data_IF_988260973123
#
_entry.id   IF_988260973123
#
_cell.length_a   1.000
_cell.length_b   1.000
_cell.length_c   1.000
_cell.angle_alpha   90.00
_cell.angle_beta   90.00
_cell.angle_gamma   90.00
#
_symmetry.space_group_name_H-M   'P 1'
#
loop_
_entity.id
_entity.type
_entity.pdbx_description
1 polymer ?
#
# COMPACT_ATOMS: atom_id res chain seq x y z
N UNK A 1 -56.50 25.88 65.20
CA UNK A 1 -57.22 26.57 64.83
C UNK A 1 -58.73 25.65 63.84
N UNK A 2 -59.99 25.60 64.06
CA UNK A 2 -60.97 25.19 62.90
C UNK A 2 -61.80 26.13 62.48
N UNK A 3 -62.13 26.32 61.13
CA UNK A 3 -62.66 27.19 60.87
C UNK A 3 -64.47 26.56 60.04
N UNK A 4 -65.34 26.91 61.08
CA UNK A 4 -66.28 26.41 60.84
C UNK A 4 -67.41 27.70 59.93
N UNK A 5 -66.71 28.40 59.47
CA UNK A 5 -67.39 29.27 58.40
C UNK A 5 -67.14 28.71 57.14
N UNK A 6 -66.73 27.54 56.63
CA UNK A 6 -67.03 27.28 55.83
C UNK A 6 -67.68 25.23 55.88
N UNK A 7 -68.00 24.80 55.31
CA UNK A 7 -68.56 23.23 55.12
C UNK A 7 -67.85 22.44 54.35
N UNK A 8 -67.46 21.18 54.10
CA UNK A 8 -66.89 20.73 55.99
C UNK A 8 -66.60 22.02 56.54
N UNK A 9 -66.60 22.07 57.94
CA UNK A 9 -65.48 22.95 58.56
C UNK A 9 -63.90 22.68 58.39
N UNK A 10 -63.08 22.91 57.72
CA UNK A 10 -61.67 23.35 58.07
C UNK A 10 -60.40 23.41 58.97
N UNK A 11 -59.75 22.42 59.45
CA UNK A 11 -58.45 22.83 60.22
C UNK A 11 -57.74 23.35 59.35
N UNK A 12 -56.94 24.80 60.00
CA UNK A 12 -56.24 25.77 60.09
C UNK A 12 -54.86 25.43 60.99
N UNK A 13 -53.96 25.86 60.02
CA UNK A 13 -52.86 26.05 60.90
C UNK A 13 -52.12 27.31 60.35
N UNK A 14 -51.43 27.78 61.52
CA UNK A 14 -50.58 29.36 60.96
C UNK A 14 -49.16 28.58 60.42
N UNK A 15 -48.68 29.68 59.41
CA UNK A 15 -47.49 28.96 59.03
C UNK A 15 -46.52 29.94 59.82
N UNK A 16 -46.62 31.07 60.22
CA UNK A 16 -46.11 32.14 60.48
C UNK A 16 -46.19 33.63 59.84
N UNK A 17 -47.08 33.44 58.45
CA UNK A 17 -47.17 34.28 58.06
C UNK A 17 -49.12 34.39 57.83
N UNK A 18 -49.61 33.07 57.54
CA UNK A 18 -50.63 33.04 56.90
C UNK A 18 -51.71 31.65 57.21
N UNK A 19 -53.10 31.91 58.00
CA UNK A 19 -53.30 30.39 57.72
C UNK A 19 -53.87 29.48 56.83
N UNK A 20 -53.08 28.66 56.78
CA UNK A 20 -52.99 27.52 55.77
C UNK A 20 -54.01 26.01 55.91
N UNK A 21 -54.88 25.79 55.28
CA UNK A 21 -55.56 24.64 55.30
C UNK A 21 -54.64 23.54 55.61
N UNK A 22 -54.92 22.80 56.71
CA UNK A 22 -54.28 21.37 56.81
C UNK A 22 -53.96 20.29 56.10
N UNK A 23 -54.81 20.37 55.33
CA UNK A 23 -54.59 19.28 54.15
C UNK A 23 -53.97 19.59 53.14
N UNK A 24 -53.59 21.11 52.85
CA UNK A 24 -52.77 21.71 52.17
C UNK A 24 -51.21 21.47 52.26
N UNK A 25 -51.22 21.57 53.55
CA UNK A 25 -49.75 21.48 54.46
C UNK A 25 -49.64 19.85 54.15
N UNK A 26 -49.83 19.00 54.49
CA UNK A 26 -49.81 17.57 54.24
C UNK A 26 -49.85 17.24 52.63
N UNK A 27 -50.39 17.69 51.80
CA UNK A 27 -49.71 17.68 50.29
C UNK A 27 -48.48 18.27 50.38
N UNK A 28 -48.79 19.35 50.34
CA UNK A 28 -46.76 20.22 50.63
C UNK A 28 -45.97 18.86 50.56
N UNK A 29 -45.92 18.21 52.26
CA UNK A 29 -44.99 17.74 52.69
C UNK A 29 -44.71 16.11 52.20
N UNK A 30 -45.80 15.72 51.48
CA UNK A 30 -45.84 14.68 50.68
C UNK A 30 -44.98 14.88 49.76
N UNK A 31 -45.19 15.75 49.11
CA UNK A 31 -44.82 16.50 47.55
C UNK A 31 -43.22 16.48 47.77
N UNK A 32 -43.00 17.57 49.13
CA UNK A 32 -41.15 17.79 49.45
C UNK A 32 -40.43 16.34 49.58
N UNK A 33 -41.34 15.33 49.97
CA UNK A 33 -40.81 14.23 50.45
C UNK A 33 -40.12 13.39 49.45
N UNK A 34 -41.26 13.40 48.32
CA UNK A 34 -41.27 12.74 46.78
C UNK A 34 -40.12 13.28 46.13
N UNK A 35 -39.97 14.60 45.71
CA UNK A 35 -39.08 15.57 45.30
C UNK A 35 -37.50 15.18 46.14
N UNK A 36 -37.39 15.04 47.35
CA UNK A 36 -36.00 14.55 48.27
C UNK A 36 -35.72 12.77 47.86
N UNK A 37 -36.59 12.27 47.85
CA UNK A 37 -36.46 10.64 46.94
C UNK A 37 -36.15 10.67 45.61
N UNK A 38 -36.70 11.33 44.56
CA UNK A 38 -36.14 11.70 43.43
C UNK A 38 -34.83 12.43 43.53
N UNK A 39 -34.58 13.39 43.77
CA UNK A 39 -33.38 14.15 43.99
C UNK A 39 -31.91 13.17 44.68
N UNK A 40 -31.96 12.29 45.86
CA UNK A 40 -31.53 11.37 46.00
C UNK A 40 -31.17 10.26 44.73
N UNK A 41 -32.18 10.04 44.01
CA UNK A 41 -32.08 8.91 43.04
C UNK A 41 -31.05 9.41 41.40
N UNK A 42 -31.56 11.14 41.42
CA UNK A 42 -30.33 11.32 40.42
C UNK A 42 -29.04 11.58 41.01
N UNK A 43 -28.90 11.66 42.58
CA UNK A 43 -27.41 11.98 42.55
C UNK A 43 -26.57 10.89 42.51
N UNK A 44 -27.45 9.67 42.84
CA UNK A 44 -26.96 8.04 42.79
C UNK A 44 -26.90 7.83 41.31
N UNK A 45 -27.18 8.25 40.61
CA UNK A 45 -27.28 8.12 38.70
C UNK A 45 -26.08 9.08 38.50
N UNK A 46 -26.21 10.05 38.30
CA UNK A 46 -24.39 11.23 38.68
C UNK A 46 -23.81 10.69 38.78
N UNK A 47 -23.27 9.49 40.19
CA UNK A 47 -22.41 8.97 40.75
C UNK A 47 -21.95 8.17 40.04
N UNK A 48 -23.03 7.33 39.44
CA UNK A 48 -23.00 6.33 38.52
C UNK A 48 -22.05 6.15 37.21
N UNK A 49 -22.74 7.26 36.42
CA UNK A 49 -22.43 8.08 35.38
C UNK A 49 -21.03 8.55 35.40
N UNK A 50 -20.33 9.25 36.86
CA UNK A 50 -18.92 9.77 36.92
C UNK A 50 -17.99 8.63 37.05
N UNK A 51 -17.96 7.18 38.18
CA UNK A 51 -17.50 6.35 37.68
C UNK A 51 -17.69 5.59 36.58
N UNK A 52 -18.51 5.47 35.35
CA UNK A 52 -17.94 4.93 34.21
C UNK A 52 -17.52 5.84 33.29
N UNK A 53 -17.86 7.51 33.06
CA UNK A 53 -16.95 8.22 32.61
C UNK A 53 -15.34 7.86 33.17
N UNK A 54 -15.05 7.50 34.27
CA UNK A 54 -13.44 7.29 34.75
C UNK A 54 -13.10 6.16 34.06
N UNK A 55 -13.57 4.97 34.34
CA UNK A 55 -13.23 3.83 33.48
C UNK A 55 -13.47 3.62 31.96
N UNK A 56 -13.97 4.47 31.69
CA UNK A 56 -13.68 4.99 29.68
C UNK A 56 -12.27 5.66 30.13
N UNK A 57 -12.45 6.81 30.76
CA UNK A 57 -10.57 7.98 30.51
C UNK A 57 -9.76 6.74 30.86
N UNK A 58 -9.64 5.54 32.07
CA UNK A 58 -8.57 5.02 31.60
C UNK A 58 -8.22 3.90 30.28
N UNK A 59 -9.81 3.67 30.46
CA UNK A 59 -9.89 2.39 29.04
C UNK A 59 -9.09 3.20 27.78
N UNK A 60 -9.29 4.51 27.60
CA UNK A 60 -8.73 5.41 26.17
C UNK A 60 -6.85 5.80 26.98
N UNK A 61 -6.49 5.93 27.82
CA UNK A 61 -5.86 5.88 28.20
C UNK A 61 -4.69 4.96 27.47
N UNK A 62 -5.11 3.68 28.34
CA UNK A 62 -4.31 2.26 27.95
C UNK A 62 -4.84 1.97 26.34
N UNK A 63 -5.95 2.25 25.70
CA UNK A 63 -5.62 2.07 24.45
C UNK A 63 -4.31 3.11 23.41
N UNK A 64 -4.77 4.09 24.20
CA UNK A 64 -3.93 5.17 23.61
C UNK A 64 -2.21 4.65 23.47
N UNK A 65 -1.63 4.16 24.76
CA UNK A 65 -0.46 3.66 25.12
C UNK A 65 -0.21 2.89 24.43
N UNK A 66 -1.18 1.74 24.37
CA UNK A 66 -0.93 0.34 23.38
C UNK A 66 -0.75 0.71 21.88
N UNK A 67 -1.86 2.14 21.36
CA UNK A 67 -1.07 2.71 19.79
C UNK A 67 0.39 2.89 19.91
N UNK A 68 1.26 3.91 21.13
CA UNK A 68 1.75 4.15 20.88
C UNK A 68 3.21 3.06 20.73
N UNK A 69 2.73 1.85 21.39
CA UNK A 69 3.87 1.01 20.86
C UNK A 69 3.80 0.42 20.39
N UNK A 70 2.15 -0.33 19.54
CA UNK A 70 2.35 -0.23 17.83
C UNK A 70 3.06 -0.01 17.24
N UNK A 71 2.82 1.85 17.16
CA UNK A 71 3.66 2.65 16.30
C UNK A 71 5.19 2.51 16.43
N UNK A 72 5.73 2.45 17.73
CA UNK A 72 7.60 2.32 18.16
C UNK A 72 7.80 0.72 17.44
N UNK A 73 6.90 -0.63 17.38
CA UNK A 73 6.77 -1.62 17.09
C UNK A 73 7.34 -1.75 15.68
N UNK A 74 6.01 -0.97 14.82
CA UNK A 74 6.10 -0.60 13.19
C UNK A 74 7.43 0.17 12.87
N UNK A 75 8.13 1.30 13.39
CA UNK A 75 8.68 1.80 13.05
C UNK A 75 10.43 1.14 12.78
N UNK A 76 10.03 0.46 14.79
CA UNK A 76 11.44 -0.82 14.90
C UNK A 76 11.54 -1.81 13.48
N UNK A 77 10.73 -2.20 12.95
CA UNK A 77 10.30 -3.30 12.09
C UNK A 77 10.85 -2.96 10.39
N UNK A 78 10.55 -1.96 10.45
CA UNK A 78 10.80 -0.98 9.25
C UNK A 78 12.15 -0.63 9.32
N UNK A 79 13.01 -0.07 10.55
CA UNK A 79 14.19 0.06 10.35
C UNK A 79 15.42 -1.49 10.35
N UNK A 80 14.52 -2.28 10.97
CA UNK A 80 15.10 -4.01 10.60
C UNK A 80 14.77 -4.14 9.00
N UNK A 81 14.00 -3.66 8.46
CA UNK A 81 13.67 -4.02 7.41
C UNK A 81 14.50 -3.20 6.42
N UNK A 82 15.24 -2.16 6.58
CA UNK A 82 15.62 -1.22 5.94
C UNK A 82 17.37 -1.93 6.11
N UNK A 83 17.74 -1.91 7.50
CA UNK A 83 19.24 -3.00 8.09
C UNK A 83 19.36 -4.24 7.24
N UNK A 84 18.05 -5.18 6.84
CA UNK A 84 18.65 -6.05 6.11
C UNK A 84 18.81 -5.74 4.43
N UNK A 85 18.44 -4.84 4.03
CA UNK A 85 18.54 -4.43 2.85
C UNK A 85 20.28 -4.09 2.62
N UNK A 86 20.78 -3.53 3.80
CA UNK A 86 22.38 -3.38 3.29
C UNK A 86 23.29 -4.56 3.90
N UNK A 87 22.84 -6.04 4.20
CA UNK A 87 24.01 -7.04 4.79
C UNK A 87 23.70 -8.59 4.31
N UNK A 88 24.18 -8.92 3.28
CA UNK A 88 24.55 -10.28 3.43
C UNK A 88 25.99 -10.42 2.17
N UNK A 89 26.84 -9.85 2.49
CA UNK A 89 28.06 -9.98 1.79
C UNK A 89 28.39 -9.82 0.26
N UNK A 90 28.26 -8.43 0.53
CA UNK A 90 28.17 -7.38 -0.17
C UNK A 90 26.92 -7.37 -1.24
N UNK A 91 26.05 -8.31 -1.31
CA UNK A 91 24.72 -8.19 -2.22
C UNK A 91 24.00 -7.59 -1.31
N UNK A 92 23.70 -6.41 -2.46
CA UNK A 92 22.63 -5.14 -2.51
C UNK A 92 21.46 -5.25 -2.90
N UNK A 93 20.90 -6.40 -1.91
CA UNK A 93 19.24 -6.72 -2.46
C UNK A 93 18.69 -5.64 -1.42
N UNK A 94 17.72 -5.19 -2.07
CA UNK A 94 16.66 -4.37 -1.43
C UNK A 94 15.55 -5.66 -1.21
N UNK A 95 15.66 -6.55 0.11
CA UNK A 95 14.87 -7.56 0.30
C UNK A 95 13.27 -7.08 0.59
N UNK A 96 13.15 -5.70 0.49
CA UNK A 96 11.43 -5.16 0.71
C UNK A 96 11.37 -5.12 -0.90
N UNK A 97 11.90 -4.82 -2.07
CA UNK A 97 11.92 -4.87 -3.47
C UNK A 97 11.38 -6.38 -3.65
N UNK A 98 12.54 -6.88 -3.44
CA UNK A 98 12.43 -8.10 -3.61
C UNK A 98 11.09 -9.32 -3.09
N UNK A 99 10.65 -8.58 -1.85
CA UNK A 99 9.52 -9.30 -1.05
C UNK A 99 7.97 -8.46 -1.55
N UNK A 100 7.87 -7.18 -2.09
CA UNK A 100 6.95 -6.56 -2.73
C UNK A 100 7.19 -6.44 -4.18
N UNK A 101 9.03 -6.72 -4.83
CA UNK A 101 8.48 -6.39 -6.08
C UNK A 101 7.97 -7.99 -6.71
N UNK A 102 8.62 -9.31 -6.00
CA UNK A 102 8.47 -10.62 -6.47
C UNK A 102 9.69 -10.66 -7.36
N UNK A 103 9.61 -12.29 -7.77
CA UNK A 103 10.83 -12.60 -8.51
C UNK A 103 10.73 -11.92 -10.00
N UNK A 104 11.74 -11.28 -10.43
CA UNK A 104 11.87 -10.97 -11.60
C UNK A 104 12.06 -12.25 -12.77
N UNK A 105 11.55 -12.51 -13.74
CA UNK A 105 11.44 -13.81 -14.53
C UNK A 105 12.50 -13.65 -15.97
N UNK A 106 12.93 -12.52 -16.23
CA UNK A 106 14.08 -12.31 -17.04
C UNK A 106 15.38 -12.29 -16.75
N UNK A 107 16.08 -12.99 -17.04
CA UNK A 107 17.28 -13.63 -16.26
C UNK A 107 18.23 -12.35 -16.98
N UNK A 108 19.71 -12.09 -15.95
CA UNK A 108 20.28 -10.42 -16.95
C UNK A 108 19.49 -9.51 -17.38
N UNK A 109 18.52 -8.98 -16.33
CA UNK A 109 17.69 -8.26 -16.68
C UNK A 109 17.82 -6.43 -17.04
N UNK A 110 19.49 -6.28 -16.79
CA UNK A 110 20.02 -4.96 -16.69
C UNK A 110 21.13 -5.19 -17.63
N UNK A 111 21.77 -6.62 -17.89
CA UNK A 111 22.74 -6.78 -19.25
C UNK A 111 24.17 -6.39 -18.34
N UNK A 112 24.24 -6.57 -16.77
CA UNK A 112 25.37 -6.27 -16.01
C UNK A 112 26.33 -7.38 -16.11
N UNK A 113 25.93 -8.34 -16.61
CA UNK A 113 26.76 -9.88 -17.02
C UNK A 113 27.23 -9.96 -18.18
N UNK A 114 26.70 -8.76 -19.46
CA UNK A 114 27.07 -8.90 -20.47
C UNK A 114 25.98 -9.14 -21.46
N UNK A 115 26.08 -9.56 -22.36
CA UNK A 115 25.06 -9.98 -23.36
C UNK A 115 25.07 -11.35 -23.41
N UNK A 116 25.92 -12.00 -23.49
CA UNK A 116 25.90 -13.36 -24.03
C UNK A 116 25.77 -14.43 -23.02
N UNK A 117 25.07 -13.97 -21.50
CA UNK A 117 24.19 -14.94 -20.94
C UNK A 117 23.07 -14.51 -20.93
N UNK A 118 22.23 -15.63 -21.08
CA UNK A 118 20.98 -15.55 -21.04
C UNK A 118 20.36 -14.97 -22.38
N UNK A 119 20.77 -14.29 -23.26
CA UNK A 119 19.82 -13.43 -24.15
C UNK A 119 20.35 -13.94 -25.55
N UNK A 120 19.64 -14.05 -26.45
CA UNK A 120 20.17 -14.73 -27.92
C UNK A 120 19.94 -13.08 -28.81
N UNK A 121 20.62 -12.85 -29.94
CA UNK A 121 20.50 -11.32 -30.37
C UNK A 121 20.94 -11.57 -31.96
N UNK A 122 20.41 -10.60 -32.60
CA UNK A 122 21.25 -10.54 -33.84
C UNK A 122 21.66 -9.31 -33.93
N UNK A 123 22.66 -8.94 -35.22
CA UNK A 123 23.25 -7.70 -35.47
C UNK A 123 24.26 -7.11 -34.27
N UNK A 124 24.41 -5.94 -34.10
CA UNK A 124 24.60 -5.41 -32.84
C UNK A 124 23.94 -4.98 -32.03
N UNK A 125 24.47 -5.65 -30.82
CA UNK A 125 23.97 -5.20 -29.34
C UNK A 125 25.11 -5.25 -28.30
N UNK A 126 25.31 -4.73 -27.08
CA UNK A 126 25.98 -4.40 -26.91
C UNK A 126 25.37 -3.91 -25.22
N UNK A 127 25.98 -4.20 -24.13
CA UNK A 127 25.78 -3.62 -22.87
C UNK A 127 26.60 -2.12 -22.77
N UNK A 128 25.74 -1.27 -22.23
CA UNK A 128 26.43 0.25 -21.91
C UNK A 128 26.00 0.51 -20.09
N UNK A 129 27.54 1.13 -19.71
CA UNK A 129 27.35 0.98 -18.33
C UNK A 129 27.60 2.36 -18.17
N UNK A 130 27.59 3.46 -18.90
CA UNK A 130 28.14 4.95 -19.33
C UNK A 130 26.60 5.72 -19.30
N UNK A 131 25.66 4.98 -19.96
CA UNK A 131 24.00 5.44 -20.10
C UNK A 131 23.47 5.20 -18.80
N UNK A 132 23.08 7.02 -18.07
CA UNK A 132 22.66 6.86 -17.07
C UNK A 132 21.29 6.67 -17.32
N UNK A 133 20.64 5.49 -16.83
CA UNK A 133 19.31 5.36 -17.34
C UNK A 133 18.34 6.58 -16.41
N UNK A 134 18.73 7.17 -16.03
CA UNK A 134 18.38 8.31 -14.76
C UNK A 134 16.89 7.93 -14.14
N UNK A 135 16.64 8.98 -13.23
CA UNK A 135 16.21 9.28 -12.23
C UNK A 135 15.15 8.00 -11.48
N UNK A 136 15.83 7.25 -10.36
CA UNK A 136 15.35 6.11 -9.72
C UNK A 136 15.71 4.57 -10.21
N UNK A 137 16.47 4.74 -10.83
CA UNK A 137 16.33 3.34 -11.52
C UNK A 137 17.51 2.66 -10.67
N UNK A 138 17.49 1.13 -10.36
CA UNK A 138 18.46 0.73 -9.46
C UNK A 138 19.11 0.08 -10.10
N UNK A 139 19.39 -0.20 -11.50
CA UNK A 139 20.80 -0.48 -12.54
C UNK A 139 20.70 0.83 -13.24
N UNK A 140 22.35 0.51 -13.47
CA UNK A 140 23.00 1.91 -14.12
C UNK A 140 23.54 1.24 -15.43
N UNK A 141 22.72 -0.05 -15.87
CA UNK A 141 23.10 -0.88 -16.84
C UNK A 141 22.20 -0.88 -17.96
N UNK A 142 22.50 -0.63 -19.86
CA UNK A 142 21.73 -1.10 -20.37
C UNK A 142 22.09 -2.07 -21.45
N UNK A 143 20.67 -2.51 -22.04
CA UNK A 143 21.54 -3.24 -23.28
C UNK A 143 21.21 -2.15 -24.50
N UNK A 144 21.79 -1.89 -25.38
CA UNK A 144 22.05 -1.25 -26.54
C UNK A 144 22.02 -1.82 -28.13
N UNK A 145 21.16 -1.81 -29.15
CA UNK A 145 20.60 -2.58 -30.17
C UNK A 145 21.58 -1.02 -30.89
N UNK A 146 21.83 -1.51 -32.02
CA UNK A 146 22.16 -1.12 -33.40
C UNK A 146 21.33 -1.22 -34.46
N UNK A 147 21.39 -0.76 -35.45
CA UNK A 147 20.04 -0.98 -36.96
C UNK A 147 20.56 -2.21 -36.76
N UNK A 148 19.27 -2.77 -37.72
CA UNK A 148 19.00 -4.16 -37.67
C UNK A 148 19.27 -5.00 -37.20
N UNK A 149 19.33 -4.63 -35.66
CA UNK A 149 19.36 -5.54 -34.31
C UNK A 149 18.38 -6.16 -33.77
N UNK A 150 18.22 -7.09 -33.19
CA UNK A 150 17.11 -8.11 -32.34
C UNK A 150 17.99 -8.46 -30.86
N UNK A 151 17.22 -8.65 -29.32
CA UNK A 151 17.30 -8.80 -28.77
C UNK A 151 16.19 -10.23 -28.18
N UNK A 152 16.13 -11.06 -27.72
CA UNK A 152 15.18 -12.22 -27.18
C UNK A 152 15.90 -12.74 -26.40
N UNK A 153 14.73 -13.63 -25.19
CA UNK A 153 14.82 -14.02 -24.11
C UNK A 153 14.02 -15.11 -24.32
N UNK A 154 14.41 -16.34 -23.66
CA UNK A 154 12.76 -16.98 -23.27
C UNK A 154 12.38 -17.39 -22.03
N UNK A 155 11.58 -16.92 -21.32
CA UNK A 155 11.27 -17.60 -20.09
C UNK A 155 10.63 -18.86 -19.76
N UNK A 156 11.00 -19.49 -19.10
CA UNK A 156 10.44 -20.69 -18.91
C UNK A 156 10.27 -21.09 -17.73
N UNK A 157 9.25 -22.05 -17.19
CA UNK A 157 8.74 -22.29 -15.97
C UNK A 157 7.69 -21.68 -15.51
N UNK A 158 6.57 -20.45 -16.67
CA UNK A 158 5.60 -19.63 -16.25
C UNK A 158 5.15 -20.60 -15.77
N UNK A 159 4.28 -20.26 -14.81
CA UNK A 159 2.53 -21.40 -14.27
C UNK A 159 1.14 -20.09 -14.54
N UNK A 160 0.25 -20.75 -14.92
CA UNK A 160 -0.63 -20.37 -15.43
C UNK A 160 -1.12 -18.94 -14.55
N UNK A 161 -1.32 -17.89 -14.90
CA UNK A 161 -1.69 -16.64 -14.39
C UNK A 161 -1.64 -15.38 -14.96
N UNK A 162 -1.67 -14.28 -14.06
CA UNK A 162 -1.36 -12.96 -14.55
C UNK A 162 -0.15 -12.53 -14.48
N UNK A 163 0.44 -11.89 -15.73
CA UNK A 163 1.81 -11.27 -15.50
C UNK A 163 2.31 -9.97 -15.95
N UNK A 164 2.97 -9.12 -15.36
CA UNK A 164 3.40 -7.69 -15.41
C UNK A 164 4.46 -7.68 -16.10
N UNK A 165 4.84 -7.05 -17.50
CA UNK A 165 5.73 -6.56 -17.82
C UNK A 165 6.15 -5.52 -17.58
N UNK A 166 7.53 -5.08 -17.85
CA UNK A 166 7.89 -3.58 -17.53
C UNK A 166 9.23 -3.43 -18.15
N UNK A 167 9.33 -2.45 -18.94
CA UNK A 167 11.23 -2.17 -19.49
C UNK A 167 10.67 -0.92 -19.44
N UNK A 168 12.36 -0.14 -18.93
CA UNK A 168 12.37 1.36 -19.39
C UNK A 168 13.39 1.61 -20.45
N UNK A 169 12.77 2.08 -21.71
CA UNK A 169 13.57 2.16 -22.75
C UNK A 169 13.31 3.42 -23.73
N UNK A 170 14.79 3.91 -24.49
CA UNK A 170 14.71 4.97 -25.06
C UNK A 170 15.31 4.72 -26.45
N UNK A 171 14.83 5.37 -27.04
CA UNK A 171 14.85 5.10 -29.01
C UNK A 171 15.19 6.88 -29.48
N UNK A 172 16.53 6.67 -30.30
CA UNK A 172 17.15 8.01 -30.79
C UNK A 172 16.93 8.32 -32.04
N UNK A 173 16.50 7.02 -32.84
CA UNK A 173 15.58 7.48 -34.17
C UNK A 173 14.16 7.25 -34.41
N UNK A 174 13.93 7.89 -35.57
CA UNK A 174 12.53 7.91 -36.23
C UNK A 174 11.57 7.21 -36.89
N UNK A 175 12.41 5.80 -37.50
CA UNK A 175 12.50 4.69 -37.80
C UNK A 175 11.94 3.47 -36.90
N UNK A 176 11.16 2.61 -37.50
CA UNK A 176 10.32 1.71 -37.01
C UNK A 176 11.34 0.67 -35.25
N UNK A 177 10.46 0.60 -34.70
CA UNK A 177 11.40 -0.11 -33.50
C UNK A 177 10.14 -0.69 -32.20
N UNK A 178 10.24 -1.64 -31.68
CA UNK A 178 9.67 -2.24 -31.01
C UNK A 178 9.88 -3.58 -30.09
N UNK A 179 9.70 -3.50 -29.07
CA UNK A 179 9.03 -4.37 -27.80
C UNK A 179 8.16 -4.98 -27.35
N UNK A 180 7.95 -6.19 -27.49
CA UNK A 180 6.66 -6.93 -27.25
C UNK A 180 7.13 -8.74 -26.70
N UNK A 181 6.45 -9.00 -25.83
CA UNK A 181 6.15 -10.22 -25.35
C UNK A 181 5.11 -10.75 -26.05
N UNK A 182 5.28 -12.45 -26.23
CA UNK A 182 4.85 -13.56 -26.69
C UNK A 182 4.08 -14.62 -25.77
N UNK A 183 3.36 -14.83 -25.79
CA UNK A 183 2.84 -16.10 -25.10
C UNK A 183 1.36 -16.45 -25.41
N UNK A 184 0.93 -17.77 -25.13
CA UNK A 184 -0.11 -18.40 -25.54
C UNK A 184 -0.01 -19.00 -27.03
N UNK A 185 1.23 -20.08 -27.13
CA UNK A 185 1.77 -19.81 -28.43
C UNK A 185 1.37 -18.48 -29.78
N UNK A 186 0.86 -17.77 -30.00
CA UNK A 186 0.96 -16.57 -30.66
C UNK A 186 -0.04 -15.34 -30.48
N UNK A 187 -0.36 -15.10 -28.81
CA UNK A 187 -0.62 -13.60 -28.68
C UNK A 187 0.19 -12.77 -28.88
N UNK A 188 0.26 -11.60 -28.91
CA UNK A 188 1.69 -10.74 -28.83
C UNK A 188 1.02 -9.21 -28.06
N UNK A 189 1.81 -8.86 -26.89
CA UNK A 189 1.51 -8.25 -26.22
C UNK A 189 3.12 -7.10 -26.59
N UNK A 190 2.39 -5.70 -27.01
CA UNK A 190 4.03 -4.42 -27.32
C UNK A 190 3.55 -3.79 -26.54
N UNK A 191 5.08 -3.92 -25.33
CA UNK A 191 5.34 -2.63 -24.50
C UNK A 191 5.55 -1.25 -25.46
N UNK A 192 6.09 -0.99 -26.45
CA UNK A 192 5.87 -0.47 -27.72
C UNK A 192 6.15 -0.70 -28.86
N UNK A 193 5.73 -0.12 -30.07
CA UNK A 193 5.91 0.06 -31.89
C UNK A 193 5.67 1.21 -32.12
N UNK A 194 6.94 1.68 -32.13
CA UNK A 194 6.62 3.41 -32.17
C UNK A 194 7.67 3.23 -33.72
N UNK A 195 7.62 4.08 -34.69
CA UNK A 195 8.10 5.01 -35.36
C UNK A 195 8.74 6.47 -34.85
N UNK A 196 9.12 6.48 -33.94
CA UNK A 196 9.44 8.15 -33.20
C UNK A 196 10.30 8.07 -32.30
N UNK A 197 10.99 8.61 -32.18
CA UNK A 197 12.33 8.81 -31.21
C UNK A 197 11.41 8.96 -29.52
N UNK A 198 11.64 8.53 -28.48
CA UNK A 198 11.56 9.11 -27.67
C UNK A 198 12.55 9.12 -26.32
N UNK A 199 12.70 9.72 -25.58
CA UNK A 199 13.49 9.53 -24.10
C UNK A 199 13.33 8.40 -23.27
N UNK A 200 13.96 8.57 -22.20
CA UNK A 200 13.75 7.45 -21.18
C UNK A 200 12.33 7.31 -20.65
N UNK A 201 11.81 6.48 -21.01
CA UNK A 201 10.21 6.20 -20.92
C UNK A 201 10.28 4.85 -20.18
N UNK A 202 9.41 4.48 -18.88
CA UNK A 202 8.53 3.31 -18.56
C UNK A 202 7.32 2.60 -19.41
N UNK A 203 7.18 1.58 -19.91
CA UNK A 203 6.90 0.94 -20.73
C UNK A 203 5.94 -0.16 -19.78
N UNK A 204 4.96 -0.70 -19.52
CA UNK A 204 4.31 -1.51 -19.47
C UNK A 204 3.10 -1.99 -20.07
N UNK A 205 3.27 -3.51 -19.57
CA UNK A 205 1.71 -4.51 -20.09
C UNK A 205 1.76 -5.64 -19.03
N UNK A 206 0.27 -5.73 -19.18
CA UNK A 206 -0.26 -6.64 -18.14
C UNK A 206 -0.65 -7.80 -19.62
N UNK A 207 -0.43 -8.79 -19.13
CA UNK A 207 -0.80 -10.45 -19.72
C UNK A 207 -1.85 -11.01 -18.73
N UNK A 208 -2.75 -11.20 -19.24
CA UNK A 208 -3.98 -12.25 -18.63
C UNK A 208 -4.08 -13.14 -19.56
N UNK A 209 -4.16 -14.26 -18.53
CA UNK A 209 -4.87 -15.58 -18.69
C UNK A 209 -3.62 -16.37 -19.38
N UNK A 210 -2.41 -16.29 -18.73
CA UNK A 210 -1.35 -16.75 -19.37
C UNK A 210 -1.43 -18.39 -18.97
N UNK A 211 -1.14 -19.10 -20.24
CA UNK A 211 -1.32 -20.69 -19.80
C UNK A 211 -0.07 -21.52 -20.42
N UNK A 212 0.76 -21.25 -21.09
CA UNK A 212 1.86 -21.69 -21.94
C UNK A 212 3.24 -21.36 -20.54
N UNK A 213 3.90 -22.43 -20.33
CA UNK A 213 4.70 -22.38 -19.33
C UNK A 213 6.26 -21.81 -19.86
N UNK A 214 5.90 -20.99 -20.99
CA UNK A 214 7.07 -19.87 -21.84
C UNK A 214 6.51 -18.84 -22.23
N UNK A 215 7.13 -17.40 -22.12
CA UNK A 215 7.15 -16.60 -22.54
C UNK A 215 8.01 -15.97 -23.12
N UNK A 216 8.18 -15.33 -24.37
CA UNK A 216 9.06 -14.76 -25.09
C UNK A 216 9.21 -13.34 -25.20
N UNK A 217 10.42 -12.35 -24.28
CA UNK A 217 10.57 -11.49 -24.83
C UNK A 217 11.23 -10.90 -26.14
N UNK A 218 11.23 -10.20 -26.91
CA UNK A 218 11.55 -9.95 -27.84
C UNK A 218 11.70 -8.35 -28.40
N UNK A 219 12.81 -7.55 -28.64
CA UNK A 219 13.47 -6.13 -29.01
C UNK A 219 13.85 -5.99 -30.63
N UNK A 220 13.36 -5.62 -31.33
CA UNK A 220 14.10 -5.22 -32.89
C UNK A 220 13.95 -3.75 -33.12
N UNK A 221 15.03 -3.18 -33.62
CA UNK A 221 15.53 -1.93 -33.96
C UNK A 221 15.88 -1.48 -35.35
N UNK A 222 14.98 -0.75 -36.12
CA UNK A 222 15.47 -1.13 -37.74
C UNK A 222 16.69 0.00 -38.23
N UNK A 223 16.63 1.03 -37.55
CA UNK A 223 17.35 1.53 -37.44
C UNK A 223 17.91 2.96 -36.19
N UNK A 224 18.66 2.98 -36.22
CA UNK A 224 19.87 4.08 -35.11
C UNK A 224 19.86 2.79 -33.82
N UNK A 225 19.88 3.63 -32.14
CA UNK A 225 19.48 3.12 -31.49
C UNK A 225 18.90 2.59 -30.41
N UNK A 226 18.04 1.56 -29.94
CA UNK A 226 17.11 1.17 -28.86
C UNK A 226 18.00 0.86 -27.64
N UNK A 227 17.61 1.19 -26.63
CA UNK A 227 18.46 1.67 -25.33
C UNK A 227 17.08 0.60 -24.55
N UNK A 228 17.67 -0.46 -24.07
CA UNK A 228 16.80 -1.08 -23.01
C UNK A 228 17.35 -1.47 -21.44
N UNK A 229 16.74 -0.94 -20.27
CA UNK A 229 17.10 -1.20 -19.09
C UNK A 229 15.76 -1.40 -18.22
N UNK A 230 15.84 -2.07 -17.24
CA UNK A 230 15.01 -2.66 -15.89
C UNK A 230 14.10 -3.26 -16.73
N UNK A 231 14.24 -4.59 -17.36
CA UNK A 231 13.27 -5.20 -18.21
C UNK A 231 12.72 -6.92 -16.83
N UNK A 232 11.99 -6.57 -16.88
CA UNK A 232 11.04 -7.36 -15.56
C UNK A 232 10.07 -7.84 -16.02
N UNK A 233 10.01 -9.07 -15.49
CA UNK A 233 8.40 -10.16 -15.63
C UNK A 233 8.34 -10.31 -14.38
N UNK A 234 6.79 -10.03 -13.83
CA UNK A 234 5.90 -10.54 -12.20
C UNK A 234 5.18 -10.66 -12.57
N UNK A 235 5.16 -11.84 -11.67
CA UNK A 235 3.76 -12.60 -11.34
C UNK A 235 2.53 -11.49 -10.57
N UNK A 236 1.35 -10.99 -11.39
CA UNK A 236 0.18 -10.25 -11.08
C UNK A 236 0.18 -9.18 -11.54
N UNK A 237 -1.13 -8.65 -11.69
CA UNK A 237 -1.62 -7.32 -12.25
C UNK A 237 -1.12 -6.00 -11.77
N UNK A 238 -0.66 -5.38 -11.02
CA UNK A 238 0.22 -4.85 -10.63
C UNK A 238 1.88 -4.15 -10.92
N UNK A 239 1.91 -3.10 -11.59
CA UNK A 239 3.18 -3.08 -12.05
C UNK A 239 4.07 -2.59 -10.54
N UNK A 240 5.24 -3.12 -10.28
CA UNK A 240 6.18 -3.13 -9.80
C UNK A 240 7.67 -2.41 -10.13
N UNK A 241 8.17 -1.75 -9.20
CA UNK A 241 9.73 -1.39 -9.02
C UNK A 241 10.67 -2.63 -9.71
N UNK A 242 11.54 -2.20 -10.29
CA UNK A 242 12.14 -3.28 -11.45
C UNK A 242 13.08 -3.81 -9.95
N UNK A 243 13.23 -4.87 -9.93
CA UNK A 243 14.57 -5.53 -9.39
C UNK A 243 15.11 -6.80 -10.05
N UNK A 244 16.78 -6.55 -10.02
CA UNK A 244 17.30 -8.10 -10.63
C UNK A 244 16.85 -8.83 -10.33
N UNK A 245 16.91 -9.96 -11.46
CA UNK A 245 16.74 -11.08 -11.04
C UNK A 245 18.11 -12.20 -10.14
N UNK A 246 17.40 -13.40 -9.56
CA UNK A 246 18.29 -13.91 -8.82
C UNK A 246 19.84 -14.56 -8.99
N UNK A 247 19.69 -14.82 -10.15
CA UNK A 247 20.79 -15.00 -10.97
C UNK A 247 21.86 -13.70 -11.44
N UNK A 248 21.48 -12.36 -11.26
CA UNK A 248 22.11 -11.24 -11.52
C UNK A 248 23.13 -10.70 -9.97
N UNK A 249 22.55 -11.15 -9.05
CA UNK A 249 22.74 -10.93 -7.82
C UNK A 249 24.14 -12.27 -6.98
N UNK A 250 24.65 -12.91 -7.86
CA UNK A 250 25.59 -13.76 -7.11
C UNK A 250 26.66 -13.55 -7.90
N UNK A 251 26.84 -12.70 -9.06
CA UNK A 251 27.42 -12.79 -9.96
C UNK A 251 28.70 -11.42 -9.89
N UNK A 252 28.50 -10.47 -8.94
CA UNK A 252 28.96 -8.97 -8.19
C UNK A 252 30.37 -9.21 -7.46
#
# INVERSE_FOLDING_TARGET
WVDTSVTPPETKIWDGNEWMVQNDIETIRTTISILTEKDAQFQQTIDGLNSYVATLTETVETVSNDQGVLEERVLNSESRVSELEHTVDGLSVTMQEQYIGGINYVQNSSGLNGITDDWSYSGTVKTDTSTDTQNNTISDSCFVLGAYSSLSQYIRGVVPGTYTISVRAKKTSTMSGYFYVTYNGNKTAYLFNKSTAFDWTDFTVTLTDVTDPTLRVYCYCRDASVYLADIMITEGAIPRKWTPAPNEIYTQ
#
